data_IF_904920232261
#
_entry.id   IF_904920232261
#
_cell.length_a   1.000
_cell.length_b   1.000
_cell.length_c   1.000
_cell.angle_alpha   90.00
_cell.angle_beta   90.00
_cell.angle_gamma   90.00
#
_symmetry.space_group_name_H-M   'P 1'
#
loop_
_entity.id
_entity.type
_entity.pdbx_description
1 polymer ?
#
# COMPACT_ATOMS: atom_id res chain seq x y z
N UNK A 1 2.61 -35.06 -2.26
CA UNK A 1 1.46 -34.23 -2.62
C UNK A 1 2.40 -33.14 -1.86
N UNK A 2 4.23 -32.70 -1.54
CA UNK A 2 4.56 -31.95 -0.68
C UNK A 2 5.50 -31.27 -2.04
N UNK A 3 5.94 -32.26 -2.97
CA UNK A 3 7.15 -31.81 -4.14
C UNK A 3 6.98 -31.23 -5.00
N UNK A 4 5.11 -31.01 -5.77
CA UNK A 4 4.83 -30.29 -6.24
C UNK A 4 4.58 -28.82 -6.16
N UNK A 5 4.60 -28.67 -4.27
CA UNK A 5 4.05 -27.23 -3.42
C UNK A 5 5.35 -26.73 -3.14
N UNK A 6 6.93 -27.05 -3.22
CA UNK A 6 8.34 -26.61 -2.99
C UNK A 6 9.23 -26.57 -4.26
N UNK A 7 8.68 -26.86 -5.33
CA UNK A 7 9.50 -26.78 -6.63
C UNK A 7 9.49 -24.87 -6.86
N UNK A 8 10.87 -24.63 -7.45
CA UNK A 8 11.31 -23.92 -7.54
C UNK A 8 10.00 -22.56 -8.39
N UNK A 9 9.46 -23.45 -9.12
CA UNK A 9 8.12 -22.49 -9.72
C UNK A 9 7.26 -21.73 -9.14
N UNK A 10 7.44 -22.41 -7.85
CA UNK A 10 6.76 -21.37 -6.74
C UNK A 10 6.91 -19.76 -6.68
N UNK A 11 7.21 -19.53 -7.73
CA UNK A 11 7.19 -17.91 -7.39
C UNK A 11 5.91 -17.44 -7.05
N UNK A 12 5.35 -17.81 -5.56
CA UNK A 12 4.31 -17.26 -4.69
C UNK A 12 3.12 -16.47 -5.67
N UNK A 13 2.64 -17.09 -6.48
CA UNK A 13 1.64 -16.94 -7.67
C UNK A 13 0.36 -16.77 -6.73
N UNK A 14 -0.60 -16.05 -6.81
CA UNK A 14 -1.72 -15.36 -6.66
C UNK A 14 -2.57 -16.86 -6.86
N UNK A 15 -3.34 -17.38 -5.91
CA UNK A 15 -4.28 -18.52 -6.05
C UNK A 15 -4.50 -18.93 -7.34
N UNK A 16 -5.51 -17.83 -8.34
CA UNK A 16 -5.62 -17.90 -9.72
C UNK A 16 -4.56 -18.81 -10.38
N UNK A 17 -2.92 -17.69 -10.32
CA UNK A 17 -2.25 -18.16 -10.99
C UNK A 17 -1.75 -19.58 -11.03
N UNK A 18 -1.88 -19.64 -9.67
CA UNK A 18 -1.52 -21.37 -8.76
C UNK A 18 -2.60 -22.71 -9.63
N UNK A 19 -3.44 -22.31 -9.74
CA UNK A 19 -4.45 -23.03 -10.53
C UNK A 19 -4.68 -22.96 -12.08
N UNK A 20 -4.36 -22.08 -12.52
CA UNK A 20 -4.31 -21.84 -14.06
C UNK A 20 -2.51 -22.79 -14.57
N UNK A 21 -2.35 -22.62 -13.59
CA UNK A 21 -0.53 -23.34 -14.30
C UNK A 21 -1.01 -24.74 -13.76
N UNK A 22 -1.47 -25.22 -12.85
CA UNK A 22 -1.53 -26.53 -12.08
C UNK A 22 -2.95 -27.33 -13.40
N UNK A 23 -3.76 -26.66 -13.84
CA UNK A 23 -4.60 -27.02 -14.66
C UNK A 23 -4.26 -27.88 -16.15
N UNK A 24 -3.11 -27.04 -16.18
CA UNK A 24 -2.61 -27.39 -17.50
C UNK A 24 -1.91 -29.16 -17.73
N UNK A 25 -1.85 -29.56 -16.34
CA UNK A 25 -0.91 -30.97 -16.14
C UNK A 25 -2.00 -31.33 -15.28
N UNK A 26 -2.43 -30.94 -14.51
CA UNK A 26 -3.31 -32.01 -13.54
C UNK A 26 -4.54 -31.64 -13.37
N UNK A 27 -5.55 -32.59 -12.96
CA UNK A 27 -6.88 -32.30 -12.58
C UNK A 27 -7.32 -33.48 -11.19
N UNK A 28 -8.08 -33.06 -10.61
CA UNK A 28 -8.59 -33.60 -9.61
C UNK A 28 -9.80 -32.60 -8.85
N UNK A 29 -10.47 -33.63 -7.79
CA UNK A 29 -12.16 -32.79 -7.91
C UNK A 29 -11.08 -31.83 -6.29
N UNK A 30 -12.35 -30.39 -6.29
CA UNK A 30 -12.03 -29.50 -5.50
C UNK A 30 -10.71 -29.27 -5.57
N UNK A 31 -9.70 -28.89 -6.45
CA UNK A 31 -8.47 -28.54 -6.67
C UNK A 31 -8.32 -27.03 -6.71
N UNK A 32 -9.11 -25.91 -6.94
CA UNK A 32 -9.45 -24.49 -6.67
C UNK A 32 -9.16 -24.57 -4.83
N UNK A 33 -9.89 -25.21 -4.48
CA UNK A 33 -10.05 -25.25 -2.93
C UNK A 33 -9.07 -25.25 -1.98
N UNK A 34 -8.52 -26.29 -2.61
CA UNK A 34 -6.97 -26.95 -2.57
C UNK A 34 -6.04 -25.59 -2.31
N UNK A 35 -5.95 -25.01 -3.47
CA UNK A 35 -4.85 -24.17 -3.57
C UNK A 35 -5.34 -23.04 -3.08
N UNK A 36 -6.67 -22.37 -2.65
CA UNK A 36 -7.05 -21.46 -1.97
C UNK A 36 -6.41 -21.70 -0.85
N UNK A 37 -6.65 -22.85 0.19
CA UNK A 37 -6.33 -23.18 1.44
C UNK A 37 -4.97 -23.19 1.37
N UNK A 38 -4.17 -23.47 0.45
CA UNK A 38 -2.50 -23.22 0.41
C UNK A 38 -1.86 -22.18 0.65
N UNK A 39 -2.75 -21.26 -0.64
CA UNK A 39 -2.38 -20.23 -0.40
C UNK A 39 -2.28 -18.87 0.85
N UNK A 40 -3.63 -19.11 1.34
CA UNK A 40 -4.29 -19.05 2.52
C UNK A 40 -3.02 -19.15 3.75
N UNK A 41 -2.69 -20.35 3.84
CA UNK A 41 -1.54 -20.64 4.95
C UNK A 41 -0.10 -20.37 4.98
N UNK A 42 0.06 -19.46 3.91
CA UNK A 42 1.65 -18.99 2.93
C UNK A 42 1.74 -18.22 3.48
N UNK A 43 2.81 -17.72 4.56
CA UNK A 43 3.18 -16.20 5.37
C UNK A 43 3.67 -15.74 3.85
N UNK A 44 4.67 -16.00 3.49
CA UNK A 44 5.19 -15.04 2.12
C UNK A 44 3.80 -14.63 1.40
N UNK A 45 3.05 -15.60 0.88
CA UNK A 45 1.97 -14.78 -0.20
C UNK A 45 0.99 -14.11 0.67
N UNK A 46 0.75 -14.25 1.92
CA UNK A 46 0.12 -13.29 2.85
C UNK A 46 0.89 -11.95 3.11
N UNK A 47 1.68 -11.95 3.01
CA UNK A 47 2.57 -10.84 3.24
C UNK A 47 2.71 -9.77 1.95
N UNK A 48 2.84 -10.32 0.62
CA UNK A 48 2.62 -9.49 -1.08
C UNK A 48 1.76 -9.07 -1.06
N UNK A 49 0.27 -9.65 -0.37
CA UNK A 49 -0.84 -9.43 -0.92
C UNK A 49 -0.89 -8.62 -0.53
N UNK A 50 -1.44 -7.56 -2.05
CA UNK A 50 -1.93 -6.25 -2.30
C UNK A 50 -3.46 -6.23 -1.41
N UNK A 51 -3.81 -5.34 -0.32
CA UNK A 51 -4.79 -4.91 -0.23
C UNK A 51 -5.68 -4.82 -1.01
N UNK A 52 -6.68 -5.02 -2.12
CA UNK A 52 -7.08 -4.59 -2.81
C UNK A 52 -8.93 -3.93 -1.90
N UNK A 53 -9.07 -3.47 -0.91
CA UNK A 53 -9.63 -3.47 -0.03
C UNK A 53 -10.14 -1.80 -0.38
N UNK A 54 -11.49 -1.34 -0.54
CA UNK A 54 -11.85 0.78 -1.10
C UNK A 54 -10.99 1.17 0.38
N UNK A 55 -10.53 2.28 0.75
CA UNK A 55 -9.79 2.75 1.52
C UNK A 55 -10.75 2.51 2.47
N UNK A 56 -10.52 2.18 3.71
CA UNK A 56 -11.80 1.90 4.93
C UNK A 56 -12.16 3.16 5.13
N UNK A 57 -12.94 4.05 5.00
CA UNK A 57 -14.12 5.51 5.52
C UNK A 57 -14.50 6.16 4.32
N UNK A 58 -15.77 6.81 4.97
CA UNK A 58 -16.15 7.74 4.22
C UNK A 58 -15.27 8.93 4.84
N UNK A 59 -14.91 10.40 3.59
CA UNK A 59 -14.12 11.10 4.16
C UNK A 59 -14.98 12.21 5.04
N UNK A 60 -14.54 12.21 5.91
CA UNK A 60 -14.69 12.93 7.26
C UNK A 60 -15.00 14.68 6.72
N UNK A 61 -16.07 15.00 6.67
CA UNK A 61 -16.04 16.39 6.62
C UNK A 61 -15.39 17.10 8.10
N UNK A 62 -14.73 18.07 8.03
CA UNK A 62 -14.16 18.98 8.83
C UNK A 62 -14.82 20.23 9.03
N UNK A 63 -14.98 20.44 10.02
CA UNK A 63 -15.70 21.67 10.34
C UNK A 63 -15.27 22.73 9.85
N UNK A 64 -16.36 24.00 9.73
CA UNK A 64 -15.87 24.98 9.12
C UNK A 64 -15.00 25.90 10.08
N UNK A 65 -13.88 26.20 9.80
CA UNK A 65 -12.83 26.77 10.49
C UNK A 65 -13.33 28.34 10.85
N UNK A 66 -13.19 28.75 12.26
CA UNK A 66 -14.04 30.36 11.80
C UNK A 66 -12.90 31.40 12.48
N UNK A 67 -11.62 30.90 12.53
CA UNK A 67 -10.52 31.72 13.13
C UNK A 67 -8.93 31.65 11.58
N UNK A 68 -8.09 32.11 11.41
CA UNK A 68 -6.92 32.14 11.15
C UNK A 68 -6.30 31.32 12.02
N UNK A 69 -5.28 30.62 11.02
CA UNK A 69 -4.25 29.32 12.61
C UNK A 69 -4.92 28.62 13.49
N UNK A 70 -6.37 28.55 13.30
CA UNK A 70 -7.13 27.38 14.21
C UNK A 70 -6.65 26.17 13.62
N UNK A 71 -6.34 25.99 12.26
CA UNK A 71 -6.18 24.26 11.79
C UNK A 71 -5.03 24.58 10.48
N UNK A 72 -3.43 24.17 10.95
CA UNK A 72 -2.79 24.21 10.25
C UNK A 72 -1.93 22.59 9.35
N UNK A 73 -1.79 22.68 8.22
CA UNK A 73 -0.86 21.50 7.68
C UNK A 73 -0.20 21.74 7.90
N UNK A 74 1.42 20.83 7.99
CA UNK A 74 2.23 21.21 8.27
C UNK A 74 3.12 19.50 7.25
N UNK A 75 3.95 20.21 6.08
CA UNK A 75 4.87 18.97 5.28
C UNK A 75 5.85 19.66 5.35
N UNK A 76 6.74 18.22 5.36
CA UNK A 76 8.58 18.63 4.68
C UNK A 76 8.65 18.42 3.44
N UNK A 77 8.77 19.08 2.13
CA UNK A 77 9.39 18.45 1.18
C UNK A 77 11.13 18.53 1.12
N UNK A 78 11.27 16.98 0.88
CA UNK A 78 12.86 16.82 1.25
C UNK A 78 13.56 16.47 -0.15
N UNK A 79 14.55 15.63 -0.10
CA UNK A 79 15.49 15.55 -1.68
C UNK A 79 15.54 16.73 -2.31
N UNK A 80 15.67 18.44 -1.83
CA UNK A 80 16.23 19.13 -2.53
C UNK A 80 17.66 19.27 -3.19
N UNK A 81 17.92 20.03 -4.06
CA UNK A 81 18.90 20.97 -4.07
C UNK A 81 19.32 21.58 -2.97
N UNK A 82 20.96 21.40 -2.35
CA UNK A 82 21.42 22.01 -1.40
C UNK A 82 21.22 23.21 -1.40
N UNK A 83 20.84 23.81 -0.68
CA UNK A 83 20.89 25.45 -0.15
C UNK A 83 22.54 25.86 0.12
N UNK A 84 22.63 27.37 -0.31
CA UNK A 84 23.99 28.19 0.38
C UNK A 84 24.31 27.50 1.76
N UNK A 85 23.59 27.40 2.51
CA UNK A 85 23.71 26.79 4.15
C UNK A 85 23.27 25.64 4.33
N UNK A 86 23.32 25.10 3.28
CA UNK A 86 23.08 23.38 3.20
C UNK A 86 22.19 22.47 3.64
N UNK A 87 21.14 23.40 3.44
CA UNK A 87 19.80 22.82 3.85
C UNK A 87 19.29 21.91 2.56
N UNK A 88 18.59 20.90 2.42
CA UNK A 88 18.10 20.08 1.35
C UNK A 88 16.47 19.56 1.34
N UNK A 89 16.30 20.38 2.47
CA UNK A 89 14.48 20.58 2.76
C UNK A 89 13.66 21.89 2.89
N UNK A 90 12.23 21.64 2.62
CA UNK A 90 11.35 22.81 2.81
C UNK A 90 10.53 22.75 3.50
N UNK A 91 10.08 23.36 5.02
CA UNK A 91 9.14 23.28 6.23
C UNK A 91 7.97 23.91 5.13
N UNK A 92 7.01 23.38 4.72
CA UNK A 92 5.42 23.66 4.73
C UNK A 92 4.39 24.08 5.97
N UNK A 93 4.36 25.79 6.14
CA UNK A 93 2.79 25.52 6.83
C UNK A 93 2.00 26.06 6.37
N UNK A 94 0.80 25.66 6.26
CA UNK A 94 -0.66 26.00 5.42
C UNK A 94 -1.61 25.85 6.41
N UNK A 95 -2.21 27.54 6.37
CA UNK A 95 -3.18 27.73 7.25
C UNK A 95 -4.58 27.02 6.48
N UNK A 96 -5.16 26.01 7.01
CA UNK A 96 -6.24 25.43 6.30
C UNK A 96 -7.58 26.84 5.87
N UNK A 97 -7.85 27.67 6.25
CA UNK A 97 -8.93 28.48 6.60
C UNK A 97 -8.85 29.37 4.91
N UNK A 98 -7.43 30.08 5.24
CA UNK A 98 -7.12 31.27 4.14
C UNK A 98 -6.64 30.46 2.98
N UNK A 99 -5.75 29.30 3.02
CA UNK A 99 -5.09 28.57 1.51
C UNK A 99 -3.55 29.26 2.25
N UNK A 100 -3.14 30.16 3.24
CA UNK A 100 -2.08 30.78 2.96
C UNK A 100 -0.99 29.74 3.51
N UNK A 101 0.13 29.92 2.77
CA UNK A 101 1.42 28.41 2.81
C UNK A 101 2.81 29.75 3.56
N UNK A 102 3.30 29.23 4.48
CA UNK A 102 4.40 29.32 4.94
C UNK A 102 5.61 28.78 4.64
N UNK A 103 6.44 28.71 3.97
CA UNK A 103 7.98 28.28 3.33
C UNK A 103 8.95 28.84 4.59
N UNK A 104 9.79 27.67 5.20
CA UNK A 104 11.05 27.81 6.04
C UNK A 104 11.72 26.95 5.64
N UNK A 105 13.17 27.12 5.35
CA UNK A 105 14.63 26.75 5.16
C UNK A 105 15.50 26.54 5.42
#
# INVERSE_FOLDING_TARGET
MEEAQSSRYSIHPCSTKMYRDLREVYWWSSMQRCIAKFVAKCPNCLQVKVEHQKPGGMAQNIDLLEWKWEMINMDFNTGLLLSRKQHDLIWMIVDRMTKSIHFYR
#
